data_IF_717690439395
#
_entry.id   IF_717690439395
#
_cell.length_a   1.000
_cell.length_b   1.000
_cell.length_c   1.000
_cell.angle_alpha   90.00
_cell.angle_beta   90.00
_cell.angle_gamma   90.00
#
_symmetry.space_group_name_H-M   'P 1'
#
loop_
_entity.id
_entity.type
_entity.pdbx_description
1 polymer ?
#
# COMPACT_ATOMS: atom_id res chain seq x y z
N UNK A 1 -6.63 22.05 2.31
CA UNK A 1 -7.72 21.50 3.60
C UNK A 1 -7.02 20.11 3.89
N UNK A 2 -6.33 20.06 4.87
CA UNK A 2 -5.83 19.03 5.66
C UNK A 2 -6.68 17.53 5.59
N UNK A 3 -6.58 16.78 4.98
CA UNK A 3 -7.36 15.58 4.86
C UNK A 3 -7.40 14.80 6.31
N UNK A 4 -8.41 14.96 6.81
CA UNK A 4 -8.75 14.17 8.39
C UNK A 4 -8.59 12.64 7.89
N UNK A 5 -7.54 12.04 8.81
CA UNK A 5 -7.21 10.70 8.11
C UNK A 5 -7.84 10.01 8.75
N UNK A 6 -9.46 9.30 7.80
CA UNK A 6 -10.04 8.84 8.58
C UNK A 6 -9.57 7.03 7.74
N UNK A 7 -8.80 6.86 7.67
CA UNK A 7 -8.64 5.83 6.87
C UNK A 7 -7.03 5.34 7.60
N UNK A 8 -6.82 4.08 7.38
CA UNK A 8 -4.84 3.50 8.26
C UNK A 8 -3.69 4.28 7.01
N UNK A 9 -4.28 4.04 5.91
CA UNK A 9 -3.61 4.25 4.76
C UNK A 9 -3.70 6.17 4.89
N UNK A 10 -4.35 6.71 5.23
CA UNK A 10 -4.27 8.16 5.32
C UNK A 10 -3.57 8.84 6.63
N UNK A 11 -3.71 8.22 7.30
CA UNK A 11 -3.05 8.17 8.69
C UNK A 11 -1.42 7.97 8.60
N UNK A 12 -0.96 6.70 7.98
CA UNK A 12 0.27 6.37 7.46
C UNK A 12 0.66 7.08 6.43
N UNK A 13 -0.02 7.76 5.35
CA UNK A 13 0.51 8.94 4.42
C UNK A 13 0.95 10.31 5.04
N UNK A 14 -0.20 10.47 6.20
CA UNK A 14 0.18 11.89 7.10
C UNK A 14 0.97 11.66 8.07
N UNK A 15 1.77 10.25 8.35
CA UNK A 15 2.92 9.90 9.42
C UNK A 15 3.84 10.36 8.73
N UNK A 16 3.89 9.45 7.11
CA UNK A 16 5.20 9.48 6.32
C UNK A 16 5.67 10.80 5.99
N UNK A 17 4.51 12.02 5.94
CA UNK A 17 4.91 13.13 5.58
C UNK A 17 5.75 13.88 6.69
N UNK A 18 5.57 13.77 8.35
CA UNK A 18 6.30 14.20 9.07
C UNK A 18 7.85 13.39 9.88
N UNK A 19 7.46 11.53 8.66
CA UNK A 19 8.84 11.07 9.41
C UNK A 19 9.99 11.01 8.86
N UNK A 20 10.92 11.19 9.34
CA UNK A 20 12.17 11.36 8.65
C UNK A 20 12.47 10.31 8.90
N UNK A 21 12.60 9.34 8.13
CA UNK A 21 13.61 7.91 7.99
C UNK A 21 14.85 7.74 7.80
N UNK A 22 15.61 9.36 7.78
CA UNK A 22 17.28 8.95 8.30
C UNK A 22 17.15 8.85 9.95
N UNK A 23 16.18 9.38 10.64
CA UNK A 23 16.23 10.08 12.18
C UNK A 23 16.06 8.66 12.68
N UNK A 24 14.98 7.57 12.57
CA UNK A 24 14.53 6.20 13.02
C UNK A 24 15.54 5.35 12.78
N UNK A 25 15.50 4.66 14.11
CA UNK A 25 16.67 3.02 14.30
C UNK A 25 16.15 2.24 13.28
N UNK A 26 17.36 1.00 13.29
CA UNK A 26 17.05 0.43 12.30
C UNK A 26 15.70 -1.04 12.59
N UNK A 27 15.76 -1.00 13.72
CA UNK A 27 14.17 -1.86 14.44
C UNK A 27 12.93 -1.08 13.81
N UNK A 28 12.83 0.23 13.72
CA UNK A 28 11.63 1.18 13.41
C UNK A 28 11.80 1.07 11.59
N UNK A 29 12.54 0.95 11.19
CA UNK A 29 12.83 0.83 9.54
C UNK A 29 12.48 -0.45 9.41
N UNK A 30 12.96 -1.54 9.98
CA UNK A 30 12.34 -3.06 9.62
C UNK A 30 11.26 -3.13 9.72
N UNK A 31 10.37 -2.74 11.24
CA UNK A 31 8.81 -2.59 11.23
C UNK A 31 8.29 -1.80 10.28
N UNK A 32 8.77 -0.98 9.74
CA UNK A 32 8.05 -0.10 8.12
C UNK A 32 8.36 -1.16 7.02
N UNK A 33 9.08 -1.44 7.31
CA UNK A 33 9.95 -2.77 5.99
C UNK A 33 8.62 -3.27 5.58
N UNK A 34 8.27 -4.11 6.98
CA UNK A 34 7.41 -5.19 7.03
C UNK A 34 5.65 -4.51 6.36
N UNK A 35 5.57 -3.45 6.31
CA UNK A 35 4.38 -2.84 5.88
C UNK A 35 4.09 -2.99 4.09
N UNK A 36 5.26 -3.78 3.61
CA UNK A 36 4.97 -3.96 2.20
C UNK A 36 4.48 -5.15 2.31
N UNK A 37 4.82 -6.07 3.21
CA UNK A 37 4.30 -7.26 3.24
C UNK A 37 2.46 -6.78 3.54
N UNK A 38 2.24 -6.43 4.38
CA UNK A 38 0.92 -6.32 4.82
C UNK A 38 -0.04 -5.30 3.20
N UNK A 39 0.62 -4.54 3.00
CA UNK A 39 0.30 -3.97 1.66
C UNK A 39 -0.02 -5.36 0.25
N UNK A 40 0.97 -6.33 0.44
CA UNK A 40 0.68 -7.29 -0.72
C UNK A 40 -0.53 -8.33 -0.03
N UNK A 41 -0.82 -8.56 0.90
CA UNK A 41 -1.88 -9.24 1.31
C UNK A 41 -3.17 -8.63 1.19
N UNK A 42 -3.22 -7.06 1.10
CA UNK A 42 -4.15 -6.29 0.94
C UNK A 42 -4.67 -6.04 -0.55
N UNK A 43 -3.22 -6.62 -0.82
CA UNK A 43 -3.66 -6.35 -2.57
C UNK A 43 -4.05 -7.56 -2.96
N UNK A 44 -3.88 -8.55 -2.36
CA UNK A 44 -4.33 -10.24 -2.72
C UNK A 44 -6.00 -10.00 -2.53
N UNK A 45 -6.56 -9.57 -1.47
CA UNK A 45 -7.41 -9.80 -1.35
C UNK A 45 -8.97 -9.02 -1.16
N UNK A 46 -8.29 -7.64 -2.19
CA UNK A 46 -8.72 -6.86 -3.29
C UNK A 46 -9.34 -7.37 -4.65
N UNK A 47 -7.82 -7.61 -4.94
CA UNK A 47 -7.78 -8.35 -6.08
C UNK A 47 -8.61 -10.06 -6.56
N UNK A 48 -9.54 -10.74 -5.31
CA UNK A 48 -10.68 -11.66 -5.17
C UNK A 48 -11.73 -10.92 -5.12
N UNK A 49 -12.05 -10.10 -4.44
CA UNK A 49 -13.04 -9.43 -4.75
C UNK A 49 -13.35 -8.50 -6.00
N UNK A 50 -12.21 -8.00 -6.66
CA UNK A 50 -13.00 -7.24 -7.79
C UNK A 50 -13.05 -8.42 -9.08
N UNK A 51 -12.35 -9.56 -8.83
CA UNK A 51 -12.29 -10.43 -9.79
C UNK A 51 -14.08 -11.25 -9.46
N UNK A 52 -14.47 -11.56 -8.64
CA UNK A 52 -16.27 -11.89 -7.84
C UNK A 52 -16.93 -10.96 -8.64
N UNK A 53 -16.59 -9.46 -8.87
CA UNK A 53 -17.27 -8.36 -9.30
C UNK A 53 -17.25 -8.79 -11.00
N UNK A 54 -16.20 -9.17 -11.62
CA UNK A 54 -16.31 -9.71 -12.81
C UNK A 54 -16.93 -10.41 -13.09
N UNK A 55 -16.94 -11.20 -12.35
CA UNK A 55 -17.88 -13.02 -12.78
C UNK A 55 -19.72 -12.44 -12.59
N UNK A 56 -20.01 -11.56 -11.64
CA UNK A 56 -21.26 -11.42 -11.30
C UNK A 56 -21.61 -10.57 -12.59
N UNK A 57 -20.69 -9.56 -13.23
CA UNK A 57 -21.17 -9.13 -14.39
C UNK A 57 -21.00 -9.49 -15.62
N UNK A 58 -19.90 -10.60 -15.61
CA UNK A 58 -20.41 -11.21 -16.63
C UNK A 58 -21.28 -12.59 -16.83
N UNK A 59 -21.52 -13.12 -15.67
CA UNK A 59 -23.06 -13.60 -15.54
C UNK A 59 -24.48 -12.91 -15.76
N UNK A 60 -24.52 -11.43 -15.55
CA UNK A 60 -25.11 -10.40 -16.02
C UNK A 60 -25.37 -10.09 -17.57
N UNK A 61 -24.32 -9.89 -18.04
CA UNK A 61 -23.94 -10.17 -19.76
C UNK A 61 -24.68 -11.23 -20.30
N UNK A 62 -24.26 -12.46 -20.17
CA UNK A 62 -25.02 -13.75 -20.75
C UNK A 62 -26.60 -14.03 -20.55
N UNK A 63 -26.56 -13.72 -19.48
CA UNK A 63 -28.55 -13.95 -19.00
C UNK A 63 -28.99 -12.66 -19.94
N UNK A 64 -28.25 -11.65 -20.37
CA UNK A 64 -29.34 -10.28 -20.72
C UNK A 64 -29.94 -10.01 -19.70
N UNK A 65 -30.07 -10.20 -18.35
CA UNK A 65 -30.37 -9.37 -17.04
C UNK A 65 -29.71 -8.00 -16.57
N UNK A 66 -30.20 -7.58 -16.21
CA UNK A 66 -30.17 -6.33 -15.31
C UNK A 66 -29.75 -6.71 -14.35
N UNK A 67 -28.36 -6.86 -13.55
CA UNK A 67 -28.27 -7.51 -12.41
C UNK A 67 -27.77 -7.03 -11.56
N UNK A 68 -27.14 -7.82 -10.55
CA UNK A 68 -26.82 -6.91 -9.23
C UNK A 68 -26.47 -5.70 -8.53
N UNK A 69 -25.89 -4.76 -9.81
CA UNK A 69 -25.08 -3.97 -10.06
C UNK A 69 -25.64 -2.96 -10.34
N UNK A 70 -26.60 -3.00 -10.59
CA UNK A 70 -27.87 -1.34 -11.60
C UNK A 70 -28.10 -0.24 -11.21
N UNK A 71 -27.94 -0.51 -9.55
CA UNK A 71 -28.30 0.43 -8.65
C UNK A 71 -27.51 1.78 -8.58
N UNK A 72 -27.34 2.42 -7.88
CA UNK A 72 -26.74 3.86 -7.23
C UNK A 72 -25.22 3.20 -6.49
N UNK A 73 -25.45 1.94 -6.30
CA UNK A 73 -23.95 1.28 -5.68
C UNK A 73 -22.78 1.29 -6.37
N UNK A 74 -23.26 0.94 -7.71
CA UNK A 74 -21.73 0.95 -8.73
C UNK A 74 -20.59 2.36 -8.92
N UNK A 75 -21.22 3.37 -8.59
CA UNK A 75 -20.20 4.89 -8.79
C UNK A 75 -19.63 4.55 -6.79
N UNK A 76 -20.32 4.01 -5.84
CA UNK A 76 -20.00 3.99 -4.77
C UNK A 76 -18.99 2.62 -4.46
N UNK A 77 -18.88 1.42 -5.39
CA UNK A 77 -18.32 0.59 -5.45
C UNK A 77 -16.74 0.82 -5.90
N UNK A 78 -16.83 1.57 -7.16
CA UNK A 78 -15.53 2.09 -7.95
C UNK A 78 -14.97 2.82 -7.23
N UNK A 79 -15.55 4.01 -6.26
CA UNK A 79 -15.18 4.82 -5.30
C UNK A 79 -14.14 3.78 -4.36
N UNK A 80 -14.99 2.96 -3.68
CA UNK A 80 -14.36 1.93 -2.64
C UNK A 80 -13.40 1.13 -3.31
N UNK A 81 -13.30 0.36 -4.23
CA UNK A 81 -12.08 0.08 -5.11
C UNK A 81 -11.33 0.98 -4.90
N UNK A 82 -11.31 2.09 -5.46
CA UNK A 82 -10.24 2.99 -5.80
C UNK A 82 -9.53 3.69 -4.56
N UNK A 83 -10.28 3.52 -3.37
CA UNK A 83 -10.04 4.35 -2.17
C UNK A 83 -8.47 2.73 -1.53
N UNK A 84 -9.40 1.99 -2.13
CA UNK A 84 -8.54 0.56 -1.26
C UNK A 84 -7.09 1.05 -2.23
N UNK A 85 -7.45 0.88 -3.42
CA UNK A 85 -5.65 0.87 -4.22
C UNK A 85 -4.93 1.95 -3.94
N UNK A 86 -5.66 2.75 -3.53
CA UNK A 86 -4.78 4.48 -2.57
C UNK A 86 -4.25 3.88 -1.59
N UNK A 87 -4.71 3.12 -0.74
CA UNK A 87 -4.46 3.03 0.70
C UNK A 87 -3.05 1.84 0.68
N UNK A 88 -3.15 0.88 -0.11
CA UNK A 88 -2.23 -0.20 -0.39
C UNK A 88 -1.07 0.71 -1.32
N UNK A 89 -1.03 1.28 -2.14
CA UNK A 89 -0.18 1.97 -2.74
C UNK A 89 0.63 2.96 -1.44
N UNK A 90 0.18 3.83 -0.90
CA UNK A 90 0.43 4.37 0.32
C UNK A 90 1.49 3.51 1.52
N UNK A 91 0.86 2.42 1.63
CA UNK A 91 1.71 1.27 2.58
C UNK A 91 2.54 0.65 2.51
N UNK A 92 2.66 0.56 0.71
CA UNK A 92 3.68 0.03 0.10
C UNK A 92 4.53 1.16 -0.16
N UNK A 93 4.49 2.14 -0.20
CA UNK A 93 5.93 3.54 -0.47
C UNK A 93 6.13 3.73 0.63
N UNK A 94 5.98 3.52 1.84
CA UNK A 94 6.51 3.58 2.97
C UNK A 94 7.20 2.60 3.55
N UNK A 95 6.74 0.99 3.44
CA UNK A 95 7.62 0.31 3.44
C UNK A 95 9.21 0.12 2.55
N UNK A 96 8.50 0.85 1.20
CA UNK A 96 9.40 -0.03 0.52
C UNK A 96 10.10 1.37 0.73
N UNK A 97 10.57 2.70 0.96
CA UNK A 97 11.42 3.54 1.33
C UNK A 97 12.12 3.41 2.49
N UNK A 98 11.50 2.40 3.97
CA UNK A 98 12.06 2.39 4.50
C UNK A 98 13.24 1.63 4.52
N UNK A 99 12.43 0.00 3.35
CA UNK A 99 13.48 -0.92 2.77
C UNK A 99 15.18 -0.11 2.27
N UNK A 100 14.46 0.39 1.57
CA UNK A 100 15.45 1.28 1.21
C UNK A 100 16.58 2.29 1.99
N UNK A 101 16.13 2.88 3.07
CA UNK A 101 16.90 3.51 4.07
C UNK A 101 17.87 1.89 4.23
N UNK A 102 17.30 0.92 5.43
CA UNK A 102 18.11 -0.18 5.57
C UNK A 102 19.40 -0.48 4.87
N UNK A 103 19.25 -0.92 3.18
CA UNK A 103 20.03 -0.88 2.69
C UNK A 103 21.31 -0.13 2.41
N UNK A 104 20.77 1.08 2.62
CA UNK A 104 21.56 2.57 2.11
C UNK A 104 22.83 2.40 3.21
N UNK A 105 22.00 2.15 4.73
CA UNK A 105 23.15 2.48 5.80
C UNK A 105 23.99 0.97 5.91
N UNK A 106 23.28 -0.06 5.22
CA UNK A 106 24.53 -1.50 5.30
C UNK A 106 25.46 -1.20 4.40
N UNK A 107 25.42 -0.42 3.18
CA UNK A 107 26.38 -0.39 2.60
C UNK A 107 27.09 1.06 2.68
N UNK A 108 26.70 2.12 3.18
CA UNK A 108 27.46 2.85 4.00
C UNK A 108 28.26 2.11 4.89
N UNK A 109 27.95 1.30 5.64
CA UNK A 109 28.84 0.76 6.96
C UNK A 109 30.15 -0.39 5.74
N UNK A 110 29.50 -1.09 5.09
CA UNK A 110 30.52 -2.10 4.18
C UNK A 110 31.90 -0.60 3.79
N UNK A 111 30.85 -0.04 2.66
CA UNK A 111 32.47 1.14 2.52
C UNK A 111 33.34 1.26 3.50
N UNK A 112 32.73 2.18 4.51
CA UNK A 112 33.53 3.00 5.95
C UNK A 112 34.80 1.55 6.45
N UNK A 113 34.02 0.28 6.44
CA UNK A 113 34.83 -1.03 7.08
C UNK A 113 36.19 -1.30 5.81
N UNK A 114 35.90 -1.10 4.94
CA UNK A 114 36.95 -0.91 3.57
C UNK A 114 38.14 -0.81 3.37
N UNK A 115 38.67 0.96 4.28
CA UNK A 115 39.64 1.37 4.33
C UNK A 115 40.56 1.31 4.93
N UNK A 116 40.71 -0.15 5.45
CA UNK A 116 42.31 -0.67 6.34
C UNK A 116 42.90 -1.68 5.59
N UNK A 117 43.92 -1.09 4.37
CA UNK A 117 45.28 -1.82 4.11
C UNK A 117 45.73 -1.09 2.89
N UNK A 118 46.75 -0.45 3.02
CA UNK A 118 47.68 0.48 2.55
C UNK A 118 48.69 0.74 3.53
#
# INVERSE_FOLDING_TARGET
MAKSPSTIGGVIAALSDCIDFSTLSDEDLAQLANATTAATTAAEELAEVVEGIGCLIAEDIAEGTSGALQDSSTPHLLWFISRQVAEIAIVNKVGSDAAFFIKSRRSATESAGGTKHG
#
